data_IF_555186633753
#
_entry.id   IF_555186633753
#
_cell.length_a   1.000
_cell.length_b   1.000
_cell.length_c   1.000
_cell.angle_alpha   90.00
_cell.angle_beta   90.00
_cell.angle_gamma   90.00
#
_symmetry.space_group_name_H-M   'P 1'
#
loop_
_entity.id
_entity.type
_entity.pdbx_description
1 polymer ?
#
# COMPACT_ATOMS: atom_id res chain seq x y z
N UNK A 1 21.65 -31.03 2.99
CA UNK A 1 20.35 -31.33 3.48
C UNK A 1 19.85 -30.08 4.42
N UNK A 2 20.70 -29.81 5.37
CA UNK A 2 20.20 -29.09 6.64
C UNK A 2 19.79 -27.40 6.27
N UNK A 3 20.42 -27.12 5.22
CA UNK A 3 20.01 -25.59 4.11
C UNK A 3 18.86 -25.36 3.59
N UNK A 4 18.49 -26.73 3.34
CA UNK A 4 17.01 -26.81 2.51
C UNK A 4 15.52 -26.68 3.72
N UNK A 5 16.34 -27.41 4.60
CA UNK A 5 14.76 -27.86 6.26
C UNK A 5 15.11 -26.09 6.82
N UNK A 6 16.10 -25.54 6.74
CA UNK A 6 16.49 -24.37 7.52
C UNK A 6 15.28 -23.03 6.36
N UNK A 7 15.31 -22.84 4.74
CA UNK A 7 14.81 -22.52 3.95
C UNK A 7 13.19 -22.97 4.31
N UNK A 8 12.85 -23.79 4.45
CA UNK A 8 11.56 -24.00 4.40
C UNK A 8 10.91 -23.53 6.04
N UNK A 9 11.61 -23.66 7.03
CA UNK A 9 11.05 -23.44 8.46
C UNK A 9 10.91 -22.18 8.44
N UNK A 10 12.17 -20.94 7.79
CA UNK A 10 12.29 -19.98 8.03
C UNK A 10 10.98 -18.99 7.11
N UNK A 11 11.08 -19.78 6.22
CA UNK A 11 9.04 -19.42 5.10
C UNK A 11 7.97 -19.99 5.71
N UNK A 12 7.99 -20.74 6.05
CA UNK A 12 6.82 -20.84 7.43
C UNK A 12 6.98 -20.35 8.27
N UNK A 13 7.73 -19.83 9.02
CA UNK A 13 7.70 -19.00 10.01
C UNK A 13 7.35 -17.58 10.25
N UNK A 14 8.10 -17.28 8.58
CA UNK A 14 7.44 -16.15 8.12
C UNK A 14 6.07 -15.76 7.73
N UNK A 15 5.28 -16.90 7.34
CA UNK A 15 3.89 -16.98 7.28
C UNK A 15 3.16 -17.00 8.20
N UNK A 16 3.63 -17.73 9.55
CA UNK A 16 2.80 -18.13 10.46
C UNK A 16 2.71 -16.38 11.40
N UNK A 17 3.80 -15.64 11.15
CA UNK A 17 3.46 -14.56 12.13
C UNK A 17 2.76 -13.72 12.12
N UNK A 18 1.63 -13.71 12.37
CA UNK A 18 0.46 -12.69 12.15
C UNK A 18 -0.07 -12.20 13.71
N UNK A 19 0.63 -10.78 13.41
CA UNK A 19 0.28 -10.08 14.31
C UNK A 19 -1.01 -10.54 15.08
N UNK A 20 -1.32 -10.45 16.33
CA UNK A 20 -2.13 -10.40 17.49
C UNK A 20 -3.63 -9.42 16.41
N UNK A 21 -4.59 -9.54 16.42
CA UNK A 21 -6.00 -9.00 16.00
C UNK A 21 -5.53 -7.73 17.05
N UNK A 22 -5.35 -7.83 17.69
CA UNK A 22 -5.09 -6.47 19.05
C UNK A 22 -3.80 -5.94 18.54
N UNK A 23 -3.12 -6.27 18.13
CA UNK A 23 -2.02 -5.44 17.59
C UNK A 23 -2.11 -4.95 15.78
N UNK A 24 -3.07 -5.33 15.48
CA UNK A 24 -2.96 -4.82 13.67
C UNK A 24 -3.27 -3.12 14.08
N UNK A 25 -2.73 -3.04 12.93
CA UNK A 25 -3.15 -1.37 12.55
C UNK A 25 -4.62 -1.36 12.43
N UNK A 26 -5.36 -0.50 12.99
CA UNK A 26 -6.84 -0.47 12.45
C UNK A 26 -6.60 0.37 11.12
N UNK A 27 -6.73 0.01 9.67
CA UNK A 27 -6.59 1.00 8.78
C UNK A 27 -8.53 1.81 8.51
N UNK A 28 -8.52 3.00 8.59
CA UNK A 28 -10.13 3.24 8.69
C UNK A 28 -10.04 2.77 7.31
N UNK A 29 -11.89 2.55 7.02
CA UNK A 29 -12.27 1.90 5.60
C UNK A 29 -12.01 3.27 4.50
N UNK A 30 -11.29 2.54 3.34
CA UNK A 30 -11.17 4.19 2.38
C UNK A 30 -12.81 4.45 1.92
N UNK A 31 -13.08 5.78 1.66
CA UNK A 31 -14.48 6.26 1.21
C UNK A 31 -14.46 5.58 -0.28
N UNK A 32 -15.92 5.68 -0.01
CA UNK A 32 -15.99 4.69 -1.97
C UNK A 32 -15.86 6.17 -3.05
N UNK A 33 -15.58 7.04 -2.52
CA UNK A 33 -15.39 7.80 -3.57
C UNK A 33 -14.42 8.85 -3.57
N UNK A 34 -13.47 9.71 -4.14
CA UNK A 34 -12.59 10.76 -3.83
C UNK A 34 -12.91 11.77 -4.75
N UNK A 35 -12.41 13.09 -4.70
CA UNK A 35 -12.53 13.68 -5.81
C UNK A 35 -10.53 13.96 -5.58
N UNK A 36 -10.10 13.33 -6.98
CA UNK A 36 -8.85 13.19 -7.47
C UNK A 36 -8.54 14.56 -8.75
N UNK A 37 -7.60 15.40 -8.18
CA UNK A 37 -7.11 16.85 -9.00
C UNK A 37 -8.62 17.16 -9.89
N UNK A 38 -9.48 17.39 -8.86
CA UNK A 38 -11.19 18.07 -8.95
C UNK A 38 -11.98 17.05 -10.31
N UNK A 39 -11.32 15.66 -10.15
CA UNK A 39 -12.73 14.67 -10.74
C UNK A 39 -13.24 13.51 -9.75
N UNK A 40 -13.99 13.36 -9.58
CA UNK A 40 -15.11 12.40 -9.24
C UNK A 40 -14.46 10.58 -9.55
N UNK A 41 -13.91 9.75 -8.43
CA UNK A 41 -13.02 9.06 -8.74
C UNK A 41 -13.66 7.86 -7.81
N UNK A 42 -14.31 6.81 -8.14
CA UNK A 42 -15.24 5.73 -7.32
C UNK A 42 -13.98 4.44 -7.23
N UNK A 43 -13.76 4.28 -5.42
CA UNK A 43 -12.77 3.57 -5.43
C UNK A 43 -12.67 2.03 -4.84
N UNK A 44 -14.62 2.16 -4.92
CA UNK A 44 -14.93 0.87 -4.63
C UNK A 44 -15.19 -0.19 -5.51
N UNK A 45 -14.59 -1.35 -5.14
CA UNK A 45 -14.08 -2.04 -6.08
C UNK A 45 -13.23 -2.05 -7.13
N UNK A 46 -12.41 -1.18 -7.21
CA UNK A 46 -11.10 -0.71 -8.26
C UNK A 46 -9.98 -1.45 -8.07
N UNK A 47 -10.37 -2.02 -8.80
CA UNK A 47 -8.41 -2.50 -9.33
C UNK A 47 -7.61 -1.87 -10.11
N UNK A 48 -6.30 -1.88 -9.94
CA UNK A 48 -5.22 -1.09 -10.65
C UNK A 48 -5.39 -1.60 -11.71
N UNK A 49 -5.52 -0.61 -12.51
CA UNK A 49 -6.43 -0.43 -13.75
C UNK A 49 -4.98 -0.87 -15.24
N UNK A 50 -3.47 -0.43 -14.53
CA UNK A 50 -2.41 -0.82 -15.43
C UNK A 50 -2.19 -2.64 -15.31
N UNK A 51 -2.75 -3.74 -14.49
CA UNK A 51 -2.74 -4.87 -14.40
C UNK A 51 -3.76 -5.57 -15.52
N UNK A 52 -4.33 -4.62 -16.48
CA UNK A 52 -5.16 -5.37 -17.51
C UNK A 52 -4.02 -5.09 -18.56
N UNK A 53 -2.57 -4.57 -18.74
CA UNK A 53 -1.46 -4.81 -19.38
C UNK A 53 -0.74 -5.62 -19.48
N UNK A 54 -0.98 -6.99 -19.13
CA UNK A 54 -0.07 -7.71 -18.59
C UNK A 54 1.66 -7.45 -19.45
N UNK A 55 2.03 -7.40 -20.74
CA UNK A 55 2.83 -6.83 -21.45
C UNK A 55 4.32 -6.31 -21.19
N UNK A 56 3.01 -4.73 -19.99
CA UNK A 56 3.84 -3.59 -20.08
C UNK A 56 4.03 -3.61 -18.33
N UNK A 57 3.67 -4.70 -17.56
CA UNK A 57 3.86 -4.29 -16.13
C UNK A 57 5.31 -4.58 -15.59
N UNK A 58 6.06 -4.94 -16.34
CA UNK A 58 7.29 -4.76 -15.75
C UNK A 58 8.01 -3.38 -16.51
N UNK A 59 7.40 -2.67 -17.09
CA UNK A 59 7.93 -1.04 -17.38
C UNK A 59 7.09 -0.12 -16.16
N UNK A 60 5.83 -0.19 -16.08
CA UNK A 60 5.16 0.07 -15.20
C UNK A 60 5.92 -0.17 -13.38
N UNK A 61 6.59 -1.32 -13.31
CA UNK A 61 7.15 -1.56 -12.06
C UNK A 61 8.52 -0.74 -11.77
N UNK A 62 8.78 -0.51 -13.11
CA UNK A 62 10.21 0.11 -13.15
C UNK A 62 9.59 1.71 -12.71
N UNK A 63 8.69 1.72 -13.73
CA UNK A 63 8.50 3.36 -13.76
C UNK A 63 8.32 3.63 -11.78
N UNK A 64 7.37 2.94 -11.08
CA UNK A 64 6.47 2.87 -9.83
C UNK A 64 8.39 2.86 -9.03
N UNK A 65 9.28 1.67 -9.60
CA UNK A 65 10.57 2.13 -8.67
C UNK A 65 11.35 3.16 -8.49
N UNK A 66 11.26 4.13 -9.61
CA UNK A 66 11.93 5.28 -9.82
C UNK A 66 11.23 6.74 -8.90
N UNK A 67 9.79 6.70 -9.33
CA UNK A 67 9.03 7.04 -8.45
C UNK A 67 9.27 7.33 -6.92
N UNK A 68 8.92 5.76 -6.47
CA UNK A 68 9.61 5.92 -5.15
C UNK A 68 10.46 5.98 -4.35
N UNK A 69 11.62 5.65 -5.26
CA UNK A 69 13.14 6.07 -4.81
C UNK A 69 12.99 7.38 -4.94
N UNK A 70 12.59 8.16 -5.44
CA UNK A 70 12.83 10.07 -6.02
C UNK A 70 11.63 10.34 -4.55
N UNK A 71 10.55 9.86 -4.56
CA UNK A 71 9.93 10.55 -3.11
C UNK A 71 9.04 9.98 -2.30
N UNK A 72 9.25 8.30 -2.10
CA UNK A 72 9.02 7.66 -0.99
C UNK A 72 10.12 7.40 0.16
N UNK A 73 11.11 7.21 -0.18
CA UNK A 73 11.96 6.43 0.01
C UNK A 73 12.71 7.23 1.10
N UNK A 74 12.28 8.26 1.22
CA UNK A 74 13.16 9.65 2.61
C UNK A 74 12.61 8.83 4.19
N UNK A 75 11.24 8.68 3.87
CA UNK A 75 10.45 8.22 4.92
C UNK A 75 10.13 6.97 5.08
N UNK A 76 9.99 6.30 3.88
CA UNK A 76 9.53 4.27 3.69
C UNK A 76 10.71 3.46 4.11
N UNK A 77 12.07 4.12 3.72
CA UNK A 77 13.22 3.51 3.41
C UNK A 77 13.38 2.67 2.36
N UNK A 78 14.71 2.18 2.20
CA UNK A 78 15.19 1.41 0.84
C UNK A 78 14.81 0.22 0.58
N UNK A 79 14.86 -0.09 1.98
CA UNK A 79 14.05 -2.01 2.28
C UNK A 79 12.76 -1.82 2.97
N UNK A 80 11.80 -0.90 2.37
CA UNK A 80 10.37 -1.11 2.69
C UNK A 80 9.87 -1.01 3.93
N UNK A 81 10.52 -0.90 4.76
CA UNK A 81 10.52 -1.33 6.33
C UNK A 81 10.21 0.18 7.25
N UNK A 82 10.14 1.71 6.61
CA UNK A 82 9.45 2.35 7.15
C UNK A 82 10.83 2.91 7.94
N UNK A 83 11.77 2.63 7.93
CA UNK A 83 13.06 2.95 8.55
C UNK A 83 13.79 4.36 7.43
N UNK A 84 13.19 4.83 6.76
CA UNK A 84 13.95 5.77 5.71
C UNK A 84 14.57 7.17 6.84
N UNK A 85 15.16 7.95 6.20
CA UNK A 85 15.90 8.76 6.88
C UNK A 85 15.31 9.89 7.69
N UNK A 86 14.24 10.17 7.94
CA UNK A 86 13.17 11.33 8.16
C UNK A 86 12.05 10.14 9.32
N UNK A 87 12.17 9.10 9.25
CA UNK A 87 11.17 8.48 9.91
C UNK A 87 11.05 8.12 11.38
N UNK A 88 12.49 8.69 12.34
CA UNK A 88 12.50 8.74 13.79
C UNK A 88 11.89 10.54 14.04
N UNK A 89 11.60 11.53 12.85
CA UNK A 89 11.13 12.36 13.37
C UNK A 89 9.16 12.44 13.11
N UNK A 90 8.80 11.13 13.29
CA UNK A 90 7.34 11.21 12.87
C UNK A 90 6.77 10.10 13.65
N UNK A 91 5.74 10.22 14.13
CA UNK A 91 4.64 9.80 15.04
C UNK A 91 3.07 9.63 14.61
N UNK A 92 2.37 8.76 14.00
CA UNK A 92 2.85 7.26 13.82
C UNK A 92 4.20 7.04 12.94
N UNK A 93 5.12 6.57 12.98
CA UNK A 93 5.74 5.85 12.09
C UNK A 93 5.77 5.65 11.04
N UNK A 94 6.52 5.69 9.53
CA UNK A 94 5.86 5.50 8.51
C UNK A 94 5.60 4.12 8.11
N UNK A 95 4.66 3.44 7.44
CA UNK A 95 4.32 2.36 7.32
C UNK A 95 5.90 1.17 6.96
N UNK A 96 5.72 0.13 7.76
CA UNK A 96 6.46 -0.65 7.17
C UNK A 96 5.84 -1.55 6.20
N UNK A 97 6.03 -1.47 4.79
CA UNK A 97 5.83 -2.25 3.75
C UNK A 97 5.85 -3.91 4.12
N UNK A 98 6.62 -4.34 4.93
CA UNK A 98 7.18 -5.32 4.56
C UNK A 98 6.67 -6.28 5.84
N UNK A 99 5.62 -5.45 6.49
CA UNK A 99 4.74 -6.12 7.43
C UNK A 99 3.80 -6.65 6.84
N UNK A 100 3.19 -7.94 7.31
CA UNK A 100 2.16 -8.18 6.56
C UNK A 100 0.92 -8.08 7.46
N UNK A 101 0.95 -6.82 8.15
CA UNK A 101 -0.06 -6.35 8.99
C UNK A 101 -0.48 -4.91 7.96
N UNK A 102 0.15 -4.70 6.63
CA UNK A 102 0.67 -3.50 6.39
C UNK A 102 -0.22 -4.09 5.09
N UNK A 103 0.16 -3.71 3.84
CA UNK A 103 -0.52 -3.50 2.42
C UNK A 103 -0.70 -5.27 2.10
N UNK A 104 -0.06 -6.43 2.66
CA UNK A 104 -0.57 -7.39 2.71
C UNK A 104 -2.57 -7.37 2.79
N UNK A 105 -2.60 -6.91 3.74
CA UNK A 105 -4.09 -6.63 4.02
C UNK A 105 -5.22 -5.87 3.35
N UNK A 106 -4.44 -4.84 2.25
CA UNK A 106 -5.15 -3.95 2.14
C UNK A 106 -5.52 -4.02 0.33
N UNK A 107 -6.72 -3.65 -0.13
CA UNK A 107 -6.70 -3.71 -1.73
C UNK A 107 -6.06 -2.17 -2.31
N UNK A 108 -5.48 -2.75 -3.20
CA UNK A 108 -4.29 -1.68 -4.32
C UNK A 108 -5.37 -0.42 -4.53
N UNK A 109 -6.79 -0.37 -3.92
CA UNK A 109 -7.22 1.06 -4.21
C UNK A 109 -7.43 1.76 -2.79
N UNK A 110 -7.03 1.11 -1.47
CA UNK A 110 -6.77 2.05 -0.43
C UNK A 110 -5.21 2.24 -0.27
N UNK A 111 -4.49 1.61 -1.16
CA UNK A 111 -2.83 2.34 -1.00
C UNK A 111 -3.19 3.35 -1.92
N UNK A 112 -3.90 3.47 -3.21
CA UNK A 112 -3.56 4.08 -3.76
C UNK A 112 -4.67 5.45 -3.50
N UNK A 113 -5.36 5.26 -2.75
CA UNK A 113 -6.08 6.36 -1.46
C UNK A 113 -4.70 7.22 -0.68
N UNK A 114 -4.67 6.47 0.07
CA UNK A 114 -3.19 6.98 1.03
C UNK A 114 -2.39 7.62 0.48
N UNK A 115 -1.86 7.28 -0.75
CA UNK A 115 -0.97 8.10 -1.63
C UNK A 115 -1.45 9.20 -1.92
N UNK A 116 -2.46 9.54 -2.56
CA UNK A 116 -3.02 10.59 -3.43
C UNK A 116 -3.61 11.51 -2.21
N UNK A 117 -3.88 10.93 -1.04
CA UNK A 117 -4.89 12.01 -0.14
C UNK A 117 -3.35 12.51 1.13
N UNK A 118 -2.47 11.14 1.37
CA UNK A 118 -1.80 11.25 2.21
C UNK A 118 -2.09 11.43 4.00
N UNK A 119 -1.97 12.54 4.51
CA UNK A 119 -2.35 12.41 6.01
C UNK A 119 -3.22 13.35 6.17
N UNK A 120 -3.43 14.10 5.50
CA UNK A 120 -4.96 15.14 5.08
C UNK A 120 -6.06 14.60 4.68
N UNK A 121 -5.94 13.46 4.05
CA UNK A 121 -7.17 12.88 3.52
C UNK A 121 -7.56 11.99 4.26
N UNK A 122 -6.96 11.66 5.85
CA UNK A 122 -7.83 10.66 6.86
C UNK A 122 -8.95 10.97 7.12
N UNK A 123 -10.05 10.70 7.74
CA UNK A 123 -10.98 10.53 8.63
C UNK A 123 -10.70 11.15 9.52
N UNK A 124 -11.34 11.78 10.24
CA UNK A 124 -11.61 12.85 11.84
C UNK A 124 -11.98 11.10 12.59
N UNK A 125 -12.16 10.06 12.38
CA UNK A 125 -12.17 8.77 13.10
C UNK A 125 -10.86 7.98 12.79
N UNK A 126 -10.06 8.35 12.49
CA UNK A 126 -8.59 8.04 11.73
C UNK A 126 -7.75 8.57 12.56
N UNK A 127 -8.28 9.46 14.03
CA UNK A 127 -7.55 10.05 15.04
C UNK A 127 -7.04 8.90 15.85
N UNK A 128 -6.02 8.81 16.38
CA UNK A 128 -4.55 9.36 16.53
C UNK A 128 -3.69 9.55 15.37
N UNK A 129 -4.10 9.08 14.14
CA UNK A 129 -3.33 8.78 12.84
C UNK A 129 -2.89 10.31 12.73
N UNK A 130 -2.31 10.86 13.15
CA UNK A 130 -1.63 12.12 12.31
C UNK A 130 -0.58 12.16 11.98
N UNK A 131 -0.87 11.38 11.25
CA UNK A 131 0.17 11.50 9.72
C UNK A 131 0.79 12.32 9.10
N UNK A 132 1.84 12.49 8.72
CA UNK A 132 2.85 13.62 8.09
C UNK A 132 2.92 13.38 6.68
N UNK A 133 2.20 12.42 6.34
CA UNK A 133 2.37 12.02 4.39
C UNK A 133 2.04 12.98 3.69
N UNK A 134 2.97 13.30 3.00
CA UNK A 134 2.18 14.62 2.37
C UNK A 134 0.87 13.75 0.87
N UNK A 135 0.47 15.11 0.52
CA UNK A 135 -1.09 14.87 -0.94
C UNK A 135 -0.26 13.96 -1.64
N UNK A 136 -0.09 13.34 -2.58
CA UNK A 136 0.98 13.10 -3.76
C UNK A 136 0.16 13.38 -4.78
N UNK A 137 -1.60 13.81 -4.76
CA UNK A 137 -1.95 13.74 -5.64
C UNK A 137 -1.96 15.73 -6.56
N UNK A 138 -1.22 16.09 -6.01
CA UNK A 138 -0.53 17.36 -6.03
C UNK A 138 0.68 17.42 -7.14
N UNK A 139 1.04 16.73 -7.14
CA UNK A 139 3.13 16.38 -7.68
C UNK A 139 3.03 14.99 -8.46
N UNK A 140 1.67 14.26 -8.42
CA UNK A 140 1.95 12.46 -9.34
C UNK A 140 0.95 12.75 -10.06
N UNK A 141 0.70 12.21 -11.17
CA UNK A 141 -0.11 11.98 -11.60
C UNK A 141 -1.18 10.27 -11.32
N UNK A 142 -1.99 10.24 -11.89
CA UNK A 142 -3.12 8.81 -11.56
C UNK A 142 -2.08 7.81 -11.74
N UNK A 143 -1.58 7.40 -13.03
CA UNK A 143 -0.95 6.98 -13.59
C UNK A 143 0.43 6.78 -12.64
N UNK A 144 1.14 7.75 -12.28
CA UNK A 144 2.23 7.56 -11.27
C UNK A 144 2.34 6.63 -10.06
N UNK A 145 0.60 7.13 -9.30
CA UNK A 145 0.54 6.72 -8.18
C UNK A 145 0.33 4.97 -8.15
N UNK A 146 -0.29 4.67 -9.77
CA UNK A 146 -0.99 3.36 -9.71
C UNK A 146 0.26 2.39 -9.90
N UNK A 147 1.61 3.23 -10.70
CA UNK A 147 2.60 2.17 -10.53
C UNK A 147 3.44 1.92 -9.74
N UNK A 148 3.55 3.36 -8.68
CA UNK A 148 4.19 3.51 -7.51
C UNK A 148 3.21 1.98 -6.09
N UNK A 149 2.23 1.61 -6.35
CA UNK A 149 1.64 0.96 -5.96
C UNK A 149 1.69 -0.51 -6.61
N UNK A 150 1.59 -0.94 -7.68
CA UNK A 150 2.52 -1.78 -8.56
C UNK A 150 3.99 -2.38 -7.68
N UNK A 151 4.97 -1.09 -8.20
CA UNK A 151 5.97 -1.53 -7.33
C UNK A 151 5.86 -1.52 -6.02
N UNK A 152 5.00 -0.92 -4.94
CA UNK A 152 5.28 -1.91 -4.00
C UNK A 152 4.81 -3.38 -3.56
N UNK A 153 3.78 -3.92 -4.36
CA UNK A 153 3.16 -5.43 -3.98
C UNK A 153 4.38 -6.25 -4.88
N UNK A 154 5.21 -5.46 -5.83
CA UNK A 154 6.18 -6.62 -6.20
C UNK A 154 6.97 -6.64 -5.33
N UNK A 155 8.09 -5.78 -5.33
CA UNK A 155 9.15 -5.99 -4.35
C UNK A 155 9.10 -6.43 -2.99
N UNK A 156 7.33 -6.35 -2.59
CA UNK A 156 7.07 -6.89 -1.09
C UNK A 156 7.09 -8.38 -1.47
N UNK A 157 6.51 -8.61 -2.65
CA UNK A 157 6.07 -9.96 -2.81
C UNK A 157 4.15 -10.24 -2.15
N UNK A 158 4.03 -9.71 -1.86
CA UNK A 158 1.96 -9.55 -1.23
C UNK A 158 1.14 -9.60 -2.47
N UNK A 159 0.50 -9.90 -2.15
CA UNK A 159 -0.96 -10.13 -3.02
C UNK A 159 -1.57 -8.70 -2.51
N UNK A 160 -2.05 -8.47 -3.37
CA UNK A 160 -3.41 -7.01 -2.92
C UNK A 160 -4.35 -7.53 -2.21
N UNK A 161 -5.41 -7.93 -1.54
CA UNK A 161 -6.46 -8.06 -1.68
C UNK A 161 -7.42 -7.90 -2.01
N UNK A 162 -8.43 -8.40 -2.47
CA UNK A 162 -9.22 -8.45 -3.55
C UNK A 162 -10.42 -7.99 -2.72
N UNK A 163 -11.62 -7.12 -3.61
CA UNK A 163 -12.77 -6.85 -3.00
C UNK A 163 -13.68 -7.88 -3.17
N UNK A 164 -14.10 -8.50 -1.95
CA UNK A 164 -15.38 -9.90 -1.75
C UNK A 164 -16.04 -9.30 -2.66
N UNK A 165 -16.36 -9.71 -3.87
CA UNK A 165 -17.69 -9.85 -4.88
C UNK A 165 -18.74 -10.32 -3.63
N UNK A 166 -19.32 -9.72 -3.28
CA UNK A 166 -21.15 -10.67 -3.07
C UNK A 166 -21.52 -10.70 -4.06
N UNK A 167 -21.41 -12.34 -4.56
CA UNK A 167 -21.80 -13.23 -5.24
C UNK A 167 -23.71 -12.74 -5.05
N UNK A 168 -24.09 -11.98 -6.09
CA UNK A 168 -25.32 -11.69 -6.39
C UNK A 168 -26.29 -12.00 -5.56
N UNK A 169 -26.40 -10.13 -4.63
CA UNK A 169 -27.77 -9.83 -4.09
C UNK A 169 -28.91 -9.38 -5.44
N UNK A 170 -29.54 -10.51 -6.08
CA UNK A 170 -30.47 -10.36 -6.63
C UNK A 170 -31.91 -10.12 -5.82
N UNK A 171 -32.68 -8.91 -5.34
CA UNK A 171 -33.39 -8.69 -5.33
C UNK A 171 -34.21 -7.80 -6.13
#
# INVERSE_FOLDING_TARGET
>A
MPLVVGWIAYGQVRSAVQAPPNLRSIHPAPPAEITFRGKSMTLSGLDNPLRQHADSLPVYIAAGKRIYYQNCLPCHGDRLDGLGHFAPGFNPLPANFQDNGTIAQLTESFVFWRVAKGGPGLPREGTPWNSAMPKWEDFLTEREIWEVVLFLYDQTGWKPRTWERTAGGTR
#
